data_IF_573929215771
#
_entry.id   IF_573929215771
#
_cell.length_a   1.000
_cell.length_b   1.000
_cell.length_c   1.000
_cell.angle_alpha   90.00
_cell.angle_beta   90.00
_cell.angle_gamma   90.00
#
_symmetry.space_group_name_H-M   'P 1'
#
loop_
_entity.id
_entity.type
_entity.pdbx_description
1 polymer ?
#
# COMPACT_ATOMS: atom_id res chain seq x y z
N UNK A 1 19.42 15.06 -16.28
CA UNK A 1 18.37 16.37 -16.33
C UNK A 1 17.25 15.78 -17.26
N UNK A 2 17.23 15.07 -18.43
CA UNK A 2 15.78 14.79 -19.00
C UNK A 2 14.96 13.86 -18.75
N UNK A 3 15.98 12.62 -17.71
CA UNK A 3 15.33 11.62 -17.37
C UNK A 3 14.83 11.99 -15.69
N UNK A 4 15.64 13.21 -15.17
CA UNK A 4 14.91 13.51 -13.80
C UNK A 4 13.24 14.32 -13.83
N UNK A 5 13.42 15.25 -15.16
CA UNK A 5 11.76 15.50 -15.03
C UNK A 5 11.03 15.07 -15.61
N UNK A 6 11.02 13.99 -16.16
CA UNK A 6 10.09 12.26 -16.18
C UNK A 6 9.38 12.39 -14.64
N UNK A 7 10.71 11.96 -13.76
CA UNK A 7 9.95 11.67 -12.37
C UNK A 7 8.65 12.62 -11.71
N UNK A 8 9.11 14.03 -11.97
CA UNK A 8 8.32 14.72 -11.03
C UNK A 8 6.85 14.80 -11.66
N UNK A 9 6.61 14.83 -13.13
CA UNK A 9 5.53 14.40 -13.95
C UNK A 9 4.88 13.12 -13.46
N UNK A 10 5.43 11.71 -13.48
CA UNK A 10 5.21 10.65 -12.70
C UNK A 10 5.07 10.23 -11.29
N UNK A 11 5.57 11.20 -10.95
CA UNK A 11 4.75 11.35 -9.34
C UNK A 11 4.11 12.26 -9.22
N UNK A 12 3.78 13.46 -9.43
CA UNK A 12 2.12 14.20 -9.60
C UNK A 12 1.17 12.95 -10.27
N UNK A 13 1.40 12.36 -11.49
CA UNK A 13 0.10 11.52 -11.75
C UNK A 13 0.25 10.54 -10.67
N UNK A 14 1.04 9.92 -10.02
CA UNK A 14 1.02 9.14 -8.70
C UNK A 14 -0.14 9.52 -7.72
N UNK A 15 0.42 11.08 -7.43
CA UNK A 15 -0.33 11.58 -6.48
C UNK A 15 -2.03 12.23 -6.60
N UNK A 16 -2.05 11.93 -7.50
CA UNK A 16 -3.46 12.35 -8.45
C UNK A 16 -3.94 11.15 -8.38
N UNK A 17 -4.24 9.80 -8.79
CA UNK A 17 -4.07 8.66 -8.94
C UNK A 17 -4.16 7.93 -7.44
N UNK A 18 -3.58 8.20 -6.44
CA UNK A 18 -3.82 7.74 -5.23
C UNK A 18 -5.09 8.58 -4.07
N UNK A 19 -4.55 9.71 -4.49
CA UNK A 19 -6.00 10.91 -3.97
C UNK A 19 -7.57 10.09 -4.38
N UNK A 20 -7.85 9.86 -5.89
CA UNK A 20 -8.75 9.65 -6.46
C UNK A 20 -9.04 8.10 -6.33
N UNK A 21 -8.39 7.46 -5.83
CA UNK A 21 -8.22 6.01 -5.28
C UNK A 21 -8.74 6.25 -4.02
N UNK A 22 -8.18 7.25 -2.65
CA UNK A 22 -8.77 7.71 -1.48
C UNK A 22 -10.00 7.64 -1.20
N UNK A 23 -10.46 8.60 -2.04
CA UNK A 23 -12.03 9.53 -2.40
C UNK A 23 -13.06 8.24 -2.65
N UNK A 24 -12.75 7.11 -3.67
CA UNK A 24 -13.03 5.94 -4.28
C UNK A 24 -13.17 4.77 -2.79
N UNK A 25 -12.08 4.90 -2.01
CA UNK A 25 -12.10 4.07 -0.93
C UNK A 25 -12.89 4.19 0.47
N UNK A 26 -13.22 5.92 0.35
CA UNK A 26 -14.19 5.96 1.32
C UNK A 26 -15.44 6.30 0.83
N UNK A 27 -15.55 6.42 0.02
CA UNK A 27 -17.22 6.17 -0.50
C UNK A 27 -17.68 4.97 -0.30
N UNK A 28 -16.97 3.90 -1.01
CA UNK A 28 -16.82 2.33 -0.59
C UNK A 28 -17.39 2.06 0.80
N UNK A 29 -16.59 2.72 1.77
CA UNK A 29 -16.69 2.69 3.19
C UNK A 29 -17.92 2.60 3.66
N UNK A 30 -18.22 4.38 3.69
CA UNK A 30 -19.62 4.53 4.09
C UNK A 30 -20.55 3.58 3.43
N UNK A 31 -20.78 3.18 2.30
CA UNK A 31 -21.63 2.13 1.48
C UNK A 31 -21.69 0.99 1.78
N UNK A 32 -20.69 0.66 2.81
CA UNK A 32 -20.26 -0.65 3.57
C UNK A 32 -21.00 -0.69 5.03
N UNK A 33 -20.14 0.28 5.50
CA UNK A 33 -21.52 0.82 6.88
C UNK A 33 -22.32 0.68 7.07
N UNK A 34 -23.21 1.33 6.13
CA UNK A 34 -23.93 1.32 5.86
C UNK A 34 -25.01 -0.23 5.82
N UNK A 35 -24.24 -1.02 5.23
CA UNK A 35 -24.83 -2.58 4.95
C UNK A 35 -24.39 -3.44 6.24
N UNK A 36 -23.61 -2.58 7.23
CA UNK A 36 -23.37 -3.57 7.96
C UNK A 36 -24.00 -3.07 9.24
N UNK A 37 -24.14 -1.87 9.71
CA UNK A 37 -25.51 -1.39 10.34
C UNK A 37 -27.01 -0.92 10.09
N UNK A 38 -27.54 -1.55 8.84
CA UNK A 38 -28.83 -1.12 8.70
C UNK A 38 -29.52 -2.32 8.27
N UNK A 39 -31.00 -2.77 9.14
CA UNK A 39 -31.57 -3.82 8.69
C UNK A 39 -32.52 -2.96 7.88
N UNK A 40 -32.27 -1.94 6.73
CA UNK A 40 -32.90 -2.10 5.57
C UNK A 40 -32.85 -3.17 4.96
N UNK A 41 -33.54 -3.21 4.15
CA UNK A 41 -33.80 -3.99 2.70
C UNK A 41 -33.08 -2.94 2.01
N UNK A 42 -31.81 -3.18 1.69
CA UNK A 42 -31.01 -2.45 0.86
C UNK A 42 -31.68 -3.31 -0.57
N UNK A 43 -31.88 -2.43 -1.62
CA UNK A 43 -31.93 -3.28 -2.91
C UNK A 43 -30.95 -4.08 -3.87
N UNK A 44 -31.34 -5.00 -4.49
CA UNK A 44 -29.78 -5.66 -5.20
C UNK A 44 -29.42 -4.79 -6.33
N UNK A 45 -29.68 -3.73 -6.71
CA UNK A 45 -29.00 -2.45 -7.14
C UNK A 45 -27.85 -1.85 -6.47
N UNK A 46 -28.53 -1.37 -5.78
CA UNK A 46 -27.30 -0.77 -4.30
C UNK A 46 -26.00 -2.08 -4.38
N UNK A 47 -26.32 -3.19 -4.11
CA UNK A 47 -25.30 -4.29 -3.98
C UNK A 47 -24.06 -4.41 -4.93
N UNK A 48 -25.24 -4.56 -5.88
CA UNK A 48 -24.50 -4.82 -7.48
C UNK A 48 -23.52 -3.83 -7.98
N UNK A 49 -23.93 -2.32 -7.52
CA UNK A 49 -23.41 -1.12 -7.88
C UNK A 49 -22.04 -0.76 -6.92
N UNK A 50 -21.77 -1.04 -5.72
CA UNK A 50 -20.74 -1.44 -4.68
C UNK A 50 -20.35 -2.78 -4.47
N UNK A 51 -20.62 -3.60 -5.53
CA UNK A 51 -19.77 -4.82 -5.63
C UNK A 51 -18.76 -4.10 -7.12
N UNK A 52 -19.60 -3.64 -8.26
CA UNK A 52 -18.83 -3.53 -9.23
C UNK A 52 -17.46 -2.01 -9.02
N UNK A 53 -18.31 -1.32 -7.57
CA UNK A 53 -17.45 -0.04 -7.35
C UNK A 53 -16.28 -0.78 -6.87
N UNK A 54 -16.20 -1.84 -6.17
CA UNK A 54 -15.06 -2.44 -5.27
C UNK A 54 -14.55 -3.37 -6.40
N UNK A 55 -14.93 -3.45 -7.26
CA UNK A 55 -14.04 -4.17 -8.49
C UNK A 55 -13.19 -3.50 -9.20
N UNK A 56 -13.33 -2.39 -9.51
CA UNK A 56 -13.01 -0.99 -10.04
C UNK A 56 -12.08 -0.67 -9.04
N UNK A 57 -12.26 -0.30 -7.61
CA UNK A 57 -10.90 0.17 -6.96
C UNK A 57 -10.27 -0.67 -7.00
N UNK A 58 -9.93 -2.06 -7.10
CA UNK A 58 -9.23 -3.27 -6.91
C UNK A 58 -8.43 -3.45 -8.24
N UNK A 59 -8.82 -2.56 -9.61
CA UNK A 59 -8.78 -3.17 -10.86
C UNK A 59 -7.31 -2.02 -10.66
N UNK A 60 -7.84 0.05 -10.18
CA UNK A 60 -7.12 0.65 -10.48
C UNK A 60 -5.73 0.84 -8.91
N UNK A 61 -6.19 0.44 -8.26
CA UNK A 61 -5.32 -0.28 -7.56
C UNK A 61 -3.83 -1.00 -8.04
N UNK A 62 -4.29 -1.67 -9.06
CA UNK A 62 -2.72 -2.99 -9.72
C UNK A 62 -1.74 -1.47 -10.69
N UNK A 63 -2.96 -0.72 -10.85
CA UNK A 63 -2.43 0.15 -11.68
C UNK A 63 -1.42 0.83 -10.73
N UNK A 64 -1.74 1.65 -9.75
CA UNK A 64 -0.96 2.57 -9.14
C UNK A 64 -0.03 2.46 -8.46
N UNK A 65 -0.05 0.86 -8.22
CA UNK A 65 0.76 -0.01 -7.27
C UNK A 65 2.01 0.07 -8.51
N UNK A 66 1.40 -0.57 -9.63
CA UNK A 66 2.70 -0.59 -10.51
C UNK A 66 3.17 0.78 -10.80
N UNK A 67 2.44 1.59 -11.04
CA UNK A 67 3.00 3.09 -11.31
C UNK A 67 4.43 3.18 -10.24
N UNK A 68 4.10 3.13 -9.33
CA UNK A 68 4.77 3.43 -8.06
C UNK A 68 5.75 1.81 -8.22
N UNK A 69 5.96 0.98 -8.23
CA UNK A 69 6.96 0.00 -8.34
C UNK A 69 8.32 0.67 -9.33
N UNK A 70 7.44 1.01 -11.15
CA UNK A 70 8.06 1.51 -11.74
C UNK A 70 9.18 2.97 -11.23
N UNK A 71 8.73 3.67 -10.53
CA UNK A 71 9.32 5.12 -10.04
C UNK A 71 10.10 4.59 -8.99
N UNK A 72 10.01 2.98 -8.37
CA UNK A 72 11.22 2.88 -7.22
C UNK A 72 12.38 2.34 -7.82
N UNK A 73 11.98 1.80 -9.42
CA UNK A 73 12.79 1.00 -10.34
C UNK A 73 13.71 2.10 -10.77
N UNK A 74 12.92 3.04 -11.65
CA UNK A 74 13.79 4.13 -12.07
C UNK A 74 14.80 4.89 -11.32
N UNK A 75 14.07 5.00 -10.24
CA UNK A 75 15.21 5.68 -8.88
C UNK A 75 16.79 4.75 -8.04
N UNK A 76 16.15 3.29 -8.48
CA UNK A 76 17.21 1.96 -8.44
C UNK A 76 18.43 2.76 -9.66
N UNK A 77 17.64 2.45 -10.79
CA UNK A 77 18.41 2.86 -12.11
C UNK A 77 19.44 4.57 -11.93
N UNK A 78 18.68 5.09 -11.94
CA UNK A 78 19.15 6.57 -11.44
C UNK A 78 20.51 6.50 -10.55
N UNK A 79 20.63 5.73 -9.38
CA UNK A 79 20.93 5.78 -8.29
C UNK A 79 22.40 4.48 -8.91
N UNK A 80 22.00 3.88 -9.30
CA UNK A 80 23.11 2.68 -9.96
C UNK A 80 24.46 3.19 -11.08
N UNK A 81 23.46 3.97 -11.84
CA UNK A 81 24.46 4.81 -13.03
C UNK A 81 25.36 6.19 -12.23
N UNK A 82 24.19 6.52 -10.95
CA UNK A 82 25.27 7.61 -10.53
C UNK A 82 26.45 6.82 -9.76
N UNK A 83 25.78 5.47 -8.81
CA UNK A 83 27.05 4.89 -8.36
C UNK A 83 28.17 4.49 -9.28
N UNK A 84 28.07 4.21 -10.43
CA UNK A 84 29.23 3.93 -11.42
C UNK A 84 29.94 5.06 -12.17
N UNK A 85 29.61 6.34 -12.06
CA UNK A 85 29.79 7.41 -12.71
C UNK A 85 30.71 8.04 -11.27
N UNK A 86 30.42 7.91 -9.82
CA UNK A 86 31.04 8.41 -8.68
C UNK A 86 32.19 7.06 -8.68
N UNK A 87 32.24 5.96 -8.80
CA UNK A 87 33.25 4.81 -8.88
C UNK A 87 34.46 4.79 -9.84
N UNK A 88 34.10 5.76 -11.17
CA UNK A 88 35.01 6.13 -12.15
C UNK A 88 35.89 7.50 -11.24
N UNK A 89 35.22 8.28 -10.57
CA UNK A 89 35.71 9.44 -9.98
C UNK A 89 36.85 9.15 -8.93
N UNK A 90 36.36 8.29 -8.36
CA UNK A 90 37.72 7.15 -7.20
C UNK A 90 38.87 6.76 -7.79
N UNK A 91 38.87 6.56 -8.64
CA UNK A 91 39.66 5.55 -9.46
C UNK A 91 39.99 6.48 -10.60
N UNK A 92 41.28 6.22 -11.03
CA UNK A 92 41.79 6.77 -12.14
C UNK A 92 42.20 6.65 -13.23
N UNK A 93 41.60 7.33 -14.49
CA UNK A 93 41.96 6.98 -15.54
C UNK A 93 43.04 6.66 -16.44
N UNK A 94 42.48 5.74 -17.46
CA UNK A 94 43.92 5.64 -18.21
C UNK A 94 44.75 6.65 -18.53
N UNK A 95 44.51 7.73 -19.00
CA UNK A 95 44.79 8.39 -19.49
C UNK A 95 45.61 9.38 -17.98
N UNK A 96 45.03 9.37 -17.13
CA UNK A 96 45.46 9.80 -15.94
C UNK A 96 47.02 9.19 -15.29
N UNK A 97 46.60 7.29 -15.58
CA UNK A 97 47.57 6.85 -15.06
C UNK A 97 48.59 6.72 -16.03
N UNK A 98 48.58 6.86 -17.28
CA UNK A 98 49.40 7.17 -18.52
C UNK A 98 50.45 8.35 -17.91
N UNK A 99 49.92 9.48 -17.85
CA UNK A 99 50.38 10.54 -17.33
C UNK A 99 50.67 10.65 -15.80
N UNK A 100 50.27 9.59 -15.09
CA UNK A 100 51.18 9.05 -13.83
C UNK A 100 52.33 8.91 -13.72
N UNK A 101 52.65 7.89 -15.09
CA UNK A 101 54.17 7.42 -15.31
C UNK A 101 55.20 9.00 -15.58
N UNK A 102 54.66 9.97 -15.91
CA UNK A 102 55.90 11.19 -16.07
C UNK A 102 55.70 11.74 -14.82
N UNK A 103 54.39 12.03 -14.43
CA UNK A 103 54.33 12.97 -13.04
C UNK A 103 53.23 12.54 -12.21
N UNK A 104 53.56 12.56 -11.13
CA UNK A 104 52.49 11.99 -10.23
C UNK A 104 51.50 13.32 -9.46
N UNK A 105 52.06 14.27 -9.21
CA UNK A 105 51.83 15.82 -9.52
C UNK A 105 50.79 16.03 -10.29
N UNK A 106 50.84 15.92 -11.40
CA UNK A 106 50.18 15.97 -12.47
C UNK A 106 48.97 15.20 -12.93
N UNK A 107 49.07 13.34 -12.74
CA UNK A 107 48.41 12.33 -12.03
C UNK A 107 46.79 13.17 -11.30
N UNK A 108 47.53 13.61 -10.43
CA UNK A 108 46.42 13.98 -8.88
C UNK A 108 45.68 15.12 -9.38
N UNK A 109 46.12 16.32 -10.17
CA UNK A 109 45.67 17.65 -10.42
C UNK A 109 44.80 17.03 -11.58
N UNK A 110 44.51 16.53 -12.49
CA UNK A 110 43.82 16.28 -13.13
C UNK A 110 42.33 15.52 -12.77
N UNK A 111 42.69 14.21 -12.11
CA UNK A 111 41.68 13.55 -11.04
C UNK A 111 40.76 14.81 -10.14
N UNK A 112 41.87 15.68 -9.35
CA UNK A 112 40.71 17.03 -8.86
C UNK A 112 40.23 17.82 -9.47
N UNK A 113 40.19 18.10 -11.17
CA UNK A 113 39.73 18.49 -11.71
C UNK A 113 38.53 18.09 -12.44
N UNK A 114 38.63 16.80 -12.90
CA UNK A 114 37.80 16.56 -13.25
C UNK A 114 36.58 15.88 -11.99
N UNK A 115 37.02 15.50 -10.58
CA UNK A 115 35.82 15.49 -9.77
C UNK A 115 35.14 16.67 -9.63
N UNK A 116 35.98 17.96 -9.86
CA UNK A 116 35.48 19.29 -9.19
C UNK A 116 34.22 19.37 -10.65
N UNK A 117 34.93 19.09 -11.78
CA UNK A 117 33.64 19.80 -12.98
C UNK A 117 32.79 18.86 -12.72
N UNK A 118 32.29 17.73 -12.54
CA UNK A 118 31.04 16.76 -12.28
C UNK A 118 29.88 17.53 -11.06
N UNK A 119 28.66 17.93 -12.00
CA UNK A 119 27.69 17.76 -10.98
C UNK A 119 27.06 16.89 -10.81
N UNK A 120 27.36 16.04 -9.50
CA UNK A 120 26.69 15.00 -9.49
C UNK A 120 26.06 15.13 -8.14
N UNK A 121 26.30 16.35 -7.02
CA UNK A 121 25.89 16.63 -5.86
C UNK A 121 24.38 16.76 -5.82
N UNK A 122 24.40 18.03 -6.85
CA UNK A 122 22.91 18.11 -7.27
C UNK A 122 21.83 16.97 -7.45
N UNK A 123 22.59 16.10 -8.69
CA UNK A 123 21.92 15.10 -9.18
C UNK A 123 21.18 13.87 -7.42
N UNK A 124 21.74 13.93 -6.79
CA UNK A 124 21.55 13.23 -5.63
C UNK A 124 20.57 13.41 -4.57
N UNK A 125 21.18 14.61 -4.45
CA UNK A 125 20.00 15.62 -3.44
C UNK A 125 18.36 15.91 -4.18
N UNK A 126 18.35 15.91 -5.01
CA UNK A 126 17.04 15.83 -5.86
C UNK A 126 16.52 14.15 -5.93
N UNK A 127 17.31 13.04 -5.82
CA UNK A 127 16.88 11.46 -5.79
C UNK A 127 16.49 11.36 -4.66
N UNK A 128 17.31 12.01 -3.76
CA UNK A 128 16.70 11.89 -1.93
C UNK A 128 15.62 12.25 -2.16
N UNK A 129 15.22 13.60 -2.38
CA UNK A 129 14.21 14.33 -2.13
C UNK A 129 12.48 13.66 -3.11
N UNK A 130 13.01 13.00 -4.07
CA UNK A 130 11.84 12.45 -4.32
C UNK A 130 11.74 11.10 -4.31
N UNK A 131 12.49 10.37 -3.58
CA UNK A 131 12.27 9.00 -2.90
C UNK A 131 11.94 9.72 -1.39
N UNK A 132 11.95 10.79 -0.73
CA UNK A 132 11.82 11.24 0.55
C UNK A 132 9.85 11.44 0.40
N UNK A 133 9.77 11.99 -0.90
CA UNK A 133 8.36 12.68 -1.49
C UNK A 133 7.03 11.28 -1.59
N UNK A 134 7.84 10.18 -2.50
CA UNK A 134 7.23 8.97 -2.87
C UNK A 134 6.79 7.94 -1.01
N UNK A 135 7.80 7.95 -0.06
CA UNK A 135 7.72 7.17 0.78
C UNK A 135 6.80 7.96 1.70
N UNK A 136 6.56 9.14 1.57
CA UNK A 136 5.84 10.04 2.19
C UNK A 136 4.22 9.93 1.62
N UNK A 137 3.61 9.92 0.19
CA UNK A 137 2.41 8.92 -0.40
C UNK A 137 2.16 7.92 0.10
N UNK A 138 3.19 6.73 0.18
CA UNK A 138 2.84 5.23 0.21
C UNK A 138 2.74 4.91 1.57
N UNK A 139 3.14 5.97 2.31
CA UNK A 139 3.05 6.01 4.30
C UNK A 139 1.57 6.77 4.98
N UNK A 140 1.40 7.78 3.51
CA UNK A 140 0.03 8.32 3.91
C UNK A 140 -1.14 7.25 3.63
N UNK A 141 -0.45 6.92 2.49
CA UNK A 141 -2.08 5.46 1.72
C UNK A 141 -1.93 4.41 2.60
N UNK A 142 -0.52 3.91 3.20
CA UNK A 142 -1.23 2.89 3.95
C UNK A 142 -1.80 3.13 5.54
N UNK A 143 -1.21 4.01 5.82
CA UNK A 143 -2.14 4.64 7.45
C UNK A 143 -4.04 4.77 7.08
N UNK A 144 -3.87 4.97 5.26
CA UNK A 144 -5.74 5.02 5.00
C UNK A 144 -6.27 3.57 5.09
N UNK A 145 -5.39 2.97 4.39
CA UNK A 145 -5.47 1.31 4.25
C UNK A 145 -5.61 1.18 5.72
N UNK A 146 -4.95 0.90 6.33
CA UNK A 146 -4.94 -0.01 7.93
C UNK A 146 -6.34 0.79 8.96
N UNK A 147 -6.47 2.01 8.48
CA UNK A 147 -7.83 2.48 9.30
C UNK A 147 -8.84 1.61 8.39
N UNK A 148 -9.08 1.42 6.93
CA UNK A 148 -10.19 1.28 6.26
C UNK A 148 -10.13 -0.45 6.61
N UNK A 149 -9.40 -1.09 6.72
CA UNK A 149 -9.20 -2.44 6.70
C UNK A 149 -9.70 -2.68 8.32
N UNK A 150 -9.08 -2.15 9.62
CA UNK A 150 -10.12 -2.13 10.97
C UNK A 150 -11.18 -2.29 10.85
N UNK A 151 -11.97 -0.98 10.10
CA UNK A 151 -13.24 -0.32 9.85
C UNK A 151 -13.96 -2.03 9.22
N UNK A 152 -13.19 -1.89 8.28
CA UNK A 152 -14.25 -3.04 7.47
C UNK A 152 -14.10 -4.16 7.84
N UNK A 153 -13.25 -4.79 8.73
CA UNK A 153 -12.88 -6.20 9.52
C UNK A 153 -14.10 -5.94 10.44
N UNK A 154 -14.03 -4.90 10.74
CA UNK A 154 -15.30 -4.61 12.50
C UNK A 154 -17.00 -4.95 11.70
N UNK A 155 -16.84 -3.93 10.98
CA UNK A 155 -18.15 -4.56 9.96
C UNK A 155 -18.44 -5.50 9.15
N UNK A 156 -17.51 -6.04 8.70
CA UNK A 156 -17.31 -7.81 8.57
C UNK A 156 -17.97 -8.77 9.67
N UNK A 157 -17.35 -8.57 10.73
CA UNK A 157 -18.03 -9.36 11.91
C UNK A 157 -19.10 -8.78 12.45
N UNK A 158 -19.94 -7.76 12.60
CA UNK A 158 -21.20 -7.46 12.44
C UNK A 158 -22.11 -8.25 11.64
N UNK A 159 -21.89 -8.17 10.33
CA UNK A 159 -22.63 -8.77 9.16
C UNK A 159 -22.61 -10.35 9.37
N UNK A 160 -21.58 -11.12 9.59
CA UNK A 160 -21.61 -12.44 10.45
C UNK A 160 -22.26 -12.83 11.70
N UNK A 161 -22.57 -11.53 12.43
CA UNK A 161 -23.19 -12.26 13.73
C UNK A 161 -24.38 -11.84 13.88
N UNK A 162 -24.80 -11.22 13.18
CA UNK A 162 -26.42 -10.84 12.30
C UNK A 162 -26.60 -12.02 11.91
N UNK A 163 -26.11 -12.21 10.75
CA UNK A 163 -26.20 -13.69 9.82
C UNK A 163 -26.78 -14.82 10.52
N UNK A 164 -25.36 -15.25 11.55
CA UNK A 164 -25.60 -15.86 12.58
C UNK A 164 -26.83 -16.07 13.44
N UNK A 165 -27.35 -14.87 14.26
CA UNK A 165 -28.76 -14.81 14.73
C UNK A 165 -30.01 -15.05 13.76
N UNK A 166 -29.68 -14.49 12.60
CA UNK A 166 -31.06 -14.80 11.79
C UNK A 166 -31.22 -16.13 11.33
N UNK A 167 -30.23 -17.17 11.24
CA UNK A 167 -30.10 -18.58 10.88
C UNK A 167 -30.35 -19.32 11.84
N UNK A 168 -30.02 -18.78 13.39
CA UNK A 168 -30.54 -19.52 14.76
C UNK A 168 -32.30 -19.21 14.67
N UNK A 169 -32.41 -17.84 14.40
CA UNK A 169 -33.65 -17.35 14.55
C UNK A 169 -35.00 -18.61 13.24
N UNK A 170 -34.16 -18.39 12.12
CA UNK A 170 -34.80 -19.33 11.02
C UNK A 170 -34.86 -20.44 11.54
N UNK A 171 -33.79 -21.35 12.60
CA UNK A 171 -34.18 -23.07 12.68
C UNK A 171 -34.93 -22.95 13.73
N UNK A 172 -35.30 -22.28 14.86
CA UNK A 172 -36.34 -22.18 15.86
C UNK A 172 -37.59 -22.10 15.04
N UNK A 173 -37.69 -21.20 14.22
CA UNK A 173 -39.35 -20.78 13.24
C UNK A 173 -39.18 -21.93 12.44
N UNK A 174 -38.41 -22.82 11.95
CA UNK A 174 -38.62 -24.59 11.22
C UNK A 174 -39.30 -25.29 12.02
N UNK A 175 -38.24 -25.69 13.29
CA UNK A 175 -39.03 -26.35 14.25
C UNK A 175 -40.25 -26.15 14.87
N UNK A 176 -40.40 -24.53 15.24
CA UNK A 176 -41.76 -24.59 15.59
C UNK A 176 -43.03 -24.55 14.16
N UNK A 177 -42.46 -24.83 13.48
CA UNK A 177 -43.81 -25.37 12.03
C UNK A 177 -43.71 -26.64 11.81
N UNK A 178 -42.30 -27.18 12.28
CA UNK A 178 -42.25 -28.87 12.77
C UNK A 178 -43.01 -29.44 13.75
N UNK A 179 -43.36 -29.05 14.76
CA UNK A 179 -44.28 -29.39 15.90
C UNK A 179 -45.65 -28.50 15.17
N UNK A 180 -46.05 -27.51 14.67
CA UNK A 180 -47.44 -27.20 14.72
C UNK A 180 -48.14 -28.23 13.71
N UNK A 181 -47.28 -28.66 13.01
CA UNK A 181 -47.72 -29.73 11.65
C UNK A 181 -48.52 -30.81 12.45
N UNK A 182 -47.97 -31.87 13.21
CA UNK A 182 -48.85 -32.63 13.81
C UNK A 182 -49.98 -32.26 14.51
N UNK A 183 -49.35 -31.49 15.62
CA UNK A 183 -50.58 -30.58 16.04
C UNK A 183 -52.02 -30.27 15.34
N UNK A 184 -51.88 -29.79 14.09
CA UNK A 184 -52.93 -29.70 12.95
C UNK A 184 -53.38 -30.64 12.57
N UNK A 185 -52.85 -31.70 12.58
CA UNK A 185 -53.30 -33.38 12.08
C UNK A 185 -54.11 -33.89 13.29
N UNK A 186 -53.53 -33.67 14.40
CA UNK A 186 -54.54 -34.32 15.31
C UNK A 186 -55.75 -33.31 15.77
N UNK A 187 -55.77 -32.21 15.86
CA UNK A 187 -56.80 -31.63 16.17
C UNK A 187 -58.08 -31.90 14.96
N UNK A 188 -57.55 -31.80 13.76
CA UNK A 188 -58.64 -32.00 12.41
C UNK A 188 -58.97 -33.63 12.44
N UNK A 189 -58.32 -34.57 12.70
CA UNK A 189 -58.70 -35.94 13.45
C UNK A 189 -59.71 -35.75 14.63
N UNK A 190 -59.60 -35.36 15.51
CA UNK A 190 -60.57 -35.05 17.00
C UNK A 190 -61.88 -34.26 16.46
N UNK A 191 -61.37 -32.99 15.85
CA UNK A 191 -62.95 -32.54 14.82
C UNK A 191 -63.67 -33.30 14.16
N UNK A 192 -63.19 -34.31 13.17
CA UNK A 192 -63.63 -35.53 12.55
C UNK A 192 -64.34 -36.33 13.39
N UNK A 193 -64.08 -36.94 14.08
CA UNK A 193 -64.29 -37.92 15.29
C UNK A 193 -65.12 -37.44 16.37
N UNK A 194 -65.36 -36.16 16.49
CA UNK A 194 -66.73 -35.19 17.69
C UNK A 194 -67.31 -35.43 16.92
N UNK A 195 -68.71 -36.04 17.91
CA UNK A 195 -70.17 -36.28 17.44
C UNK A 195 -71.19 -35.05 18.47
N UNK A 196 -70.47 -34.39 19.07
CA UNK A 196 -71.01 -33.03 20.13
C UNK A 196 -70.82 -31.87 19.53
N UNK A 197 -71.62 -30.91 19.04
CA UNK A 197 -72.00 -29.60 18.49
C UNK A 197 -70.88 -28.70 19.29
N UNK A 198 -71.00 -28.70 20.65
CA UNK A 198 -69.92 -27.89 21.78
C UNK A 198 -68.73 -28.24 21.47
N UNK A 199 -68.18 -29.32 21.96
CA UNK A 199 -67.18 -29.58 21.70
C UNK A 199 -66.48 -29.31 20.36
N UNK A 200 -67.13 -29.62 18.94
CA UNK A 200 -66.78 -29.49 17.81
C UNK A 200 -66.51 -27.73 17.45
N UNK A 201 -67.34 -26.80 18.41
CA UNK A 201 -67.07 -25.68 18.03
C UNK A 201 -65.82 -24.85 18.85
N UNK A 202 -65.57 -25.52 19.75
CA UNK A 202 -64.29 -25.30 20.37
C UNK A 202 -63.22 -25.89 19.84
N UNK A 203 -63.26 -27.35 19.18
CA UNK A 203 -61.79 -27.39 18.73
C UNK A 203 -61.89 -26.87 17.22
N UNK A 204 -62.38 -26.66 16.46
CA UNK A 204 -62.29 -25.68 15.39
C UNK A 204 -61.99 -24.15 16.11
N UNK A 205 -62.33 -23.50 17.34
CA UNK A 205 -61.40 -22.14 17.87
C UNK A 205 -59.72 -23.08 17.93
N UNK A 206 -59.70 -23.89 18.32
CA UNK A 206 -58.38 -24.32 18.81
C UNK A 206 -57.69 -24.29 17.36
N UNK A 207 -58.23 -25.22 16.34
CA UNK A 207 -57.57 -25.28 14.97
C UNK A 207 -57.49 -23.54 14.31
N UNK A 208 -58.48 -23.06 14.39
CA UNK A 208 -58.04 -21.72 14.03
C UNK A 208 -57.05 -21.24 14.58
N UNK A 209 -56.52 -21.02 15.73
CA UNK A 209 -55.24 -20.28 16.35
C UNK A 209 -54.15 -21.08 16.12
N UNK A 210 -54.10 -22.70 15.72
CA UNK A 210 -52.62 -22.98 15.60
C UNK A 210 -51.94 -22.78 13.94
N UNK A 211 -53.74 -22.65 13.07
CA UNK A 211 -53.52 -22.47 11.52
C UNK A 211 -53.11 -20.97 11.57
N UNK A 212 -53.31 -19.98 12.32
CA UNK A 212 -53.01 -18.64 12.08
C UNK A 212 -51.80 -18.91 12.45
N UNK A 213 -51.01 -19.46 13.91
CA UNK A 213 -49.59 -19.22 14.03
C UNK A 213 -48.53 -20.22 13.28
N UNK A 214 -49.06 -21.02 12.77
CA UNK A 214 -48.14 -21.49 11.76
C UNK A 214 -48.44 -20.87 10.20
N UNK A 215 -49.22 -20.32 10.04
CA UNK A 215 -49.19 -19.60 8.82
C UNK A 215 -48.18 -18.23 9.00
N UNK A 216 -48.15 -17.69 10.44
CA UNK A 216 -47.51 -16.78 10.66
C UNK A 216 -45.81 -16.73 10.50
N UNK A 217 -45.54 -18.52 11.31
CA UNK A 217 -44.43 -18.61 11.26
C UNK A 217 -43.84 -19.32 9.80
N UNK A 218 -44.88 -19.58 8.97
CA UNK A 218 -43.96 -19.91 7.54
C UNK A 218 -44.04 -18.22 6.94
N UNK A 219 -44.82 -17.26 6.81
CA UNK A 219 -44.13 -16.10 6.74
C UNK A 219 -42.99 -15.55 7.69
N UNK A 220 -42.67 -15.84 8.27
CA UNK A 220 -41.59 -15.48 8.81
C UNK A 220 -40.42 -16.32 9.11
N UNK A 221 -40.43 -17.67 8.38
CA UNK A 221 -39.54 -18.39 7.62
C UNK A 221 -39.25 -17.79 6.24
N UNK A 222 -40.15 -17.34 6.02
CA UNK A 222 -39.50 -16.93 4.21
C UNK A 222 -38.83 -15.50 4.65
N UNK A 223 -39.45 -15.25 5.34
CA UNK A 223 -38.44 -13.06 5.65
C UNK A 223 -37.41 -14.05 6.33
N UNK A 224 -36.71 -14.58 6.81
CA UNK A 224 -35.61 -15.44 7.58
C UNK A 224 -34.38 -15.56 7.03
N UNK A 225 -35.27 -16.39 6.03
CA UNK A 225 -34.47 -16.88 4.54
C UNK A 225 -33.42 -16.14 3.50
N UNK A 226 -34.63 -15.22 3.47
CA UNK A 226 -34.14 -13.79 2.39
C UNK A 226 -33.54 -12.62 2.96
N UNK A 227 -33.90 -12.88 4.36
CA UNK A 227 -32.44 -12.15 4.90
C UNK A 227 -31.21 -12.43 4.92
N UNK A 228 -31.28 -14.31 5.60
CA UNK A 228 -30.24 -14.78 5.62
C UNK A 228 -28.94 -14.85 4.29
N UNK A 229 -29.66 -15.28 3.28
CA UNK A 229 -29.12 -15.12 1.63
C UNK A 229 -28.76 -13.55 1.32
N UNK A 230 -29.34 -12.31 2.30
CA UNK A 230 -28.61 -11.49 1.77
C UNK A 230 -27.58 -10.83 2.80
N UNK A 231 -27.64 -11.39 4.19
CA UNK A 231 -26.11 -11.49 5.11
C UNK A 231 -24.97 -12.22 4.42
N UNK A 232 -25.87 -13.32 3.39
CA UNK A 232 -23.91 -14.02 2.96
C UNK A 232 -23.76 -13.30 1.63
N UNK A 233 -24.70 -12.60 1.25
CA UNK A 233 -24.20 -11.98 0.01
C UNK A 233 -23.20 -10.73 0.34
N UNK A 234 -23.71 -9.97 1.52
CA UNK A 234 -22.85 -9.06 1.86
C UNK A 234 -21.50 -9.48 2.73
N UNK A 235 -21.68 -10.87 3.52
CA UNK A 235 -20.76 -11.55 3.96
C UNK A 235 -19.36 -11.97 2.79
N UNK A 236 -19.44 -12.00 1.81
CA UNK A 236 -19.04 -12.15 0.78
C UNK A 236 -18.26 -11.36 0.36
N UNK A 237 -19.00 -10.08 0.05
CA UNK A 237 -18.43 -8.62 -0.48
C UNK A 237 -17.82 -8.15 0.54
N UNK A 238 -17.92 -8.05 1.75
CA UNK A 238 -17.37 -7.81 2.55
C UNK A 238 -15.49 -7.92 3.10
N UNK A 239 -15.73 -9.64 2.83
CA UNK A 239 -14.66 -10.52 2.68
C UNK A 239 -13.85 -10.50 1.46
N UNK A 240 -14.26 -10.18 -0.01
CA UNK A 240 -13.51 -9.66 -0.70
C UNK A 240 -13.22 -8.45 -0.58
N UNK A 241 -13.54 -7.32 -0.01
CA UNK A 241 -12.93 -6.01 0.41
C UNK A 241 -11.85 -6.24 1.19
N UNK A 242 -12.07 -6.90 2.41
CA UNK A 242 -10.93 -6.63 3.68
C UNK A 242 -10.17 -7.67 3.22
N UNK A 243 -9.95 -8.79 2.32
CA UNK A 243 -8.84 -9.09 1.51
C UNK A 243 -8.08 -8.72 0.54
N UNK A 244 -8.84 -7.75 -0.23
CA UNK A 244 -7.91 -7.02 -0.98
C UNK A 244 -7.23 -5.41 -0.17
N UNK A 245 -7.19 -5.37 0.64
CA UNK A 245 -7.41 -4.04 1.63
C UNK A 245 -5.74 -4.82 2.36
N UNK A 246 -5.69 -6.13 2.69
CA UNK A 246 -4.96 -6.56 3.23
C UNK A 246 -3.66 -6.86 2.21
N UNK A 247 -4.08 -7.57 0.95
CA UNK A 247 -3.39 -7.10 -0.02
C UNK A 247 -2.74 -6.05 -0.42
N UNK A 248 -3.22 -5.09 -0.88
CA UNK A 248 -2.79 -3.73 -0.82
C UNK A 248 -1.90 -3.19 0.38
N UNK A 249 -2.14 -3.26 1.59
CA UNK A 249 -1.52 -3.30 2.82
C UNK A 249 0.24 -4.12 2.90
N UNK A 250 -0.22 -5.40 2.07
CA UNK A 250 1.30 -5.71 2.00
C UNK A 250 2.08 -5.25 0.94
N UNK A 251 1.15 -5.07 -0.20
CA UNK A 251 2.30 -4.16 -1.32
C UNK A 251 2.99 -3.09 -1.16
N UNK A 252 1.88 -1.73 -0.05
CA UNK A 252 2.82 -0.60 0.46
C UNK A 252 3.58 -0.98 1.27
N UNK A 253 3.97 -2.12 1.96
CA UNK A 253 4.76 -2.35 2.70
C UNK A 253 6.37 -3.01 1.95
N UNK A 254 5.74 -3.51 1.43
CA UNK A 254 6.95 -3.79 -0.01
C UNK A 254 7.58 -2.94 -0.64
N UNK A 255 6.61 -2.30 -1.13
CA UNK A 255 7.16 -0.54 -2.14
C UNK A 255 7.72 0.21 -0.79
N UNK A 256 7.81 0.34 0.18
CA UNK A 256 8.17 1.33 1.43
C UNK A 256 9.34 0.66 1.63
N UNK A 257 9.36 -0.64 2.29
CA UNK A 257 10.77 -1.15 2.52
C UNK A 257 11.81 -1.21 1.72
N UNK A 258 11.08 -1.68 0.30
CA UNK A 258 12.42 -1.04 -1.10
C UNK A 258 13.01 0.21 -0.95
N UNK A 259 12.01 1.49 -1.15
CA UNK A 259 12.57 2.65 -1.25
C UNK A 259 13.36 2.75 0.06
N UNK A 260 12.81 2.52 1.20
CA UNK A 260 13.80 2.98 2.32
C UNK A 260 14.74 2.36 2.36
N UNK A 261 14.98 1.10 2.11
CA UNK A 261 16.44 0.50 1.83
C UNK A 261 17.24 1.18 0.61
N UNK A 262 16.68 1.61 -0.56
CA UNK A 262 16.97 2.33 -1.06
C UNK A 262 17.64 3.86 -1.08
N UNK A 263 17.58 4.48 -0.69
CA UNK A 263 17.36 5.61 0.05
C UNK A 263 18.41 5.46 1.14
N UNK A 264 18.48 4.84 1.98
CA UNK A 264 19.96 4.14 2.81
C UNK A 264 21.10 4.01 2.03
N UNK A 265 21.07 3.49 1.03
CA UNK A 265 21.81 3.30 -0.04
C UNK A 265 22.41 4.07 -0.52
N UNK A 266 21.30 4.84 -1.09
CA UNK A 266 21.67 6.73 -1.91
C UNK A 266 22.43 7.61 -0.84
N UNK A 267 22.00 7.82 0.47
CA UNK A 267 22.36 8.11 1.62
C UNK A 267 23.82 8.08 1.58
N UNK A 268 24.28 6.37 2.13
CA UNK A 268 25.67 6.06 2.88
C UNK A 268 26.61 6.94 0.67
N UNK A 269 25.97 6.23 -0.68
CA UNK A 269 26.78 7.36 -1.32
C UNK A 269 26.74 8.73 -1.66
N UNK A 270 25.53 9.22 -1.41
CA UNK A 270 25.96 10.93 -0.89
C UNK A 270 26.72 11.22 -0.20
N UNK A 271 27.58 10.58 0.97
CA UNK A 271 28.22 10.43 2.26
C UNK A 271 29.79 10.40 1.47
N UNK A 272 29.59 9.39 1.04
CA UNK A 272 30.93 8.91 0.25
C UNK A 272 31.63 10.04 -0.56
N UNK A 273 30.47 10.31 -1.43
CA UNK A 273 30.75 11.62 -2.63
C UNK A 273 31.37 13.10 -1.84
N UNK A 274 30.62 13.57 -0.72
CA UNK A 274 30.89 14.13 0.24
C UNK A 274 31.93 14.39 0.98
N UNK A 275 32.99 13.31 1.14
CA UNK A 275 34.24 12.93 1.51
C UNK A 275 35.14 13.04 0.60
N UNK A 276 34.92 12.35 -0.59
CA UNK A 276 35.80 12.60 -1.81
C UNK A 276 36.13 13.45 -2.23
N UNK A 277 34.85 15.04 -2.03
CA UNK A 277 35.01 16.29 -2.49
C UNK A 277 35.85 16.81 -1.42
N UNK A 278 35.30 16.88 0.06
CA UNK A 278 36.46 17.75 0.91
C UNK A 278 37.57 17.08 1.02
N UNK A 279 38.41 15.67 0.44
CA UNK A 279 39.61 15.47 0.37
C UNK A 279 40.27 15.44 -1.16
N UNK A 280 39.44 16.13 -2.11
CA UNK A 280 39.78 16.64 -3.08
C UNK A 280 40.45 18.28 -2.81
N UNK A 281 39.35 19.16 -2.68
CA UNK A 281 39.37 20.38 -1.72
C UNK A 281 40.07 20.41 -0.71
N UNK A 282 40.74 20.24 -0.10
CA UNK A 282 41.56 20.14 1.65
C UNK A 282 42.98 19.98 0.86
N UNK A 283 43.28 18.75 -0.55
CA UNK A 283 44.58 18.64 -1.25
C UNK A 283 44.90 20.16 -1.63
N UNK A 284 44.28 21.02 -2.37
CA UNK A 284 44.41 22.27 -3.11
C UNK A 284 44.86 23.05 -1.91
N UNK A 285 43.95 23.34 -0.79
CA UNK A 285 44.32 23.82 0.30
C UNK A 285 45.61 23.65 0.97
N UNK A 286 46.70 22.73 1.12
CA UNK A 286 47.82 22.17 1.24
C UNK A 286 48.52 23.03 -0.10
N UNK A 287 47.76 23.43 -1.35
CA UNK A 287 48.77 24.06 -1.88
C UNK A 287 48.47 25.57 -2.52
N UNK A 288 47.48 26.13 -1.81
CA UNK A 288 47.19 27.49 -1.54
C UNK A 288 46.63 27.52 -0.15
N UNK A 289 47.13 29.10 0.36
CA UNK A 289 46.74 29.41 1.90
C UNK A 289 45.36 29.85 2.24
N UNK A 290 44.82 29.55 3.79
CA UNK A 290 43.59 29.98 4.22
C UNK A 290 42.72 30.90 3.78
N UNK A 291 42.51 30.75 2.82
CA UNK A 291 40.94 31.11 2.60
C UNK A 291 39.81 30.78 1.87
N UNK A 292 40.17 29.59 1.50
CA UNK A 292 39.41 28.79 0.29
C UNK A 292 38.52 26.79 1.36
N UNK A 293 39.24 27.24 2.96
CA UNK A 293 39.24 26.44 3.72
C UNK A 293 37.34 26.38 4.03
N UNK A 294 37.09 27.83 4.36
CA UNK A 294 35.81 28.78 4.96
C UNK A 294 34.73 28.53 3.95
N UNK A 295 35.31 28.58 2.72
CA UNK A 295 34.09 27.93 1.10
C UNK A 295 33.57 26.83 1.18
N UNK A 296 34.47 25.90 1.21
CA UNK A 296 34.35 24.40 1.08
C UNK A 296 33.43 23.95 2.19
N UNK A 297 33.83 23.94 3.93
CA UNK A 297 32.66 24.27 4.94
C UNK A 297 31.96 24.73 4.72
N UNK A 298 31.72 26.24 4.00
CA UNK A 298 30.32 26.43 3.75
C UNK A 298 29.16 26.35 2.79
N UNK A 299 29.63 25.64 1.46
CA UNK A 299 29.59 24.57 0.92
C UNK A 299 28.63 23.49 1.14
N UNK A 300 29.46 22.49 1.88
CA UNK A 300 29.28 21.57 2.90
C UNK A 300 28.08 21.98 3.53
N UNK A 301 28.42 22.83 4.30
CA UNK A 301 27.19 23.24 5.24
C UNK A 301 26.09 23.99 4.93
N UNK A 302 25.84 24.60 3.37
CA UNK A 302 25.21 25.19 2.65
C UNK A 302 24.15 23.92 2.13
N UNK A 303 24.77 22.82 1.28
CA UNK A 303 24.13 21.76 1.03
C UNK A 303 23.52 20.45 2.08
N UNK A 304 24.14 20.93 3.07
CA UNK A 304 23.21 19.76 4.45
C UNK A 304 22.49 20.94 5.05
N UNK A 305 22.36 22.21 5.46
CA UNK A 305 21.24 23.15 4.97
C UNK A 305 20.25 23.00 4.27
N UNK A 306 20.80 22.62 2.93
CA UNK A 306 19.62 22.78 2.29
C UNK A 306 18.86 21.35 1.76
N UNK A 307 19.70 20.50 2.76
CA UNK A 307 19.04 18.84 2.83
C UNK A 307 18.35 19.16 4.32
N UNK A 308 18.84 19.78 4.88
CA UNK A 308 17.77 19.80 6.13
C UNK A 308 16.24 20.46 5.88
N UNK A 309 16.71 21.69 5.32
CA UNK A 309 15.53 21.94 5.04
C UNK A 309 14.69 21.68 4.30
N UNK A 310 14.65 20.86 3.34
CA UNK A 310 14.33 20.19 2.17
C UNK A 310 13.31 18.91 2.33
N UNK A 311 14.47 18.20 2.95
CA UNK A 311 14.46 16.57 3.62
C UNK A 311 13.27 16.97 4.84
N UNK A 312 12.05 15.87 4.68
CA UNK A 312 11.48 15.49 5.45
C UNK A 312 11.54 14.82 6.77
N UNK A 313 11.24 14.92 8.49
CA UNK A 313 11.96 14.29 9.53
C UNK A 313 12.62 12.80 8.95
N UNK A 314 11.94 11.98 8.07
CA UNK A 314 12.67 10.37 7.60
C UNK A 314 13.75 10.88 7.26
N UNK A 315 14.05 11.37 6.21
CA UNK A 315 15.48 11.83 5.68
C UNK A 315 16.60 12.24 6.89
N UNK A 316 15.87 12.70 7.71
CA UNK A 316 16.76 13.86 8.78
C UNK A 316 17.45 12.48 9.74
N UNK A 317 16.28 11.71 10.13
CA UNK A 317 16.30 11.08 11.08
C UNK A 317 17.23 9.77 10.13
N UNK A 318 17.43 9.84 9.02
CA UNK A 318 18.44 8.53 8.41
C UNK A 318 20.16 8.93 7.99
N UNK A 319 20.05 10.26 7.78
CA UNK A 319 21.25 11.06 8.12
C UNK A 319 21.55 10.74 9.34
N UNK A 320 21.39 11.45 10.60
CA UNK A 320 21.55 11.21 11.66
C UNK A 320 22.28 9.85 12.29
N UNK A 321 21.20 8.92 11.83
CA UNK A 321 21.60 7.36 11.87
C UNK A 321 22.63 7.44 11.59
N UNK A 322 22.96 7.23 10.06
CA UNK A 322 24.13 7.15 9.20
C UNK A 322 24.89 7.62 10.17
N UNK A 323 25.01 9.27 10.88
CA UNK A 323 26.21 9.67 11.01
C UNK A 323 26.68 9.11 12.68
N UNK A 324 25.95 8.61 13.50
CA UNK A 324 25.35 8.15 14.35
C UNK A 324 25.88 6.87 15.00
N UNK A 325 25.02 5.79 13.94
CA UNK A 325 25.41 4.58 14.26
C UNK A 325 26.27 3.79 12.43
N UNK A 326 27.20 3.11 12.69
CA UNK A 326 28.10 2.35 11.93
C UNK A 326 27.10 1.01 10.99
N UNK A 327 26.17 1.38 10.68
CA UNK A 327 25.01 0.62 9.69
C UNK A 327 26.17 0.19 8.52
N UNK A 328 26.73 -0.74 8.67
CA UNK A 328 27.85 -1.08 7.61
C UNK A 328 27.42 -1.21 6.39
N UNK A 329 27.81 -1.08 5.22
CA UNK A 329 27.29 -0.99 3.85
C UNK A 329 27.37 -2.74 3.71
N UNK A 330 27.82 -3.24 4.44
CA UNK A 330 27.79 -5.00 3.87
C UNK A 330 25.92 -5.04 4.68
N UNK A 331 26.32 -4.39 5.78
CA UNK A 331 23.96 -4.80 6.26
C UNK A 331 22.97 -4.28 5.47
N UNK A 332 23.03 -2.74 4.89
CA UNK A 332 22.51 -2.37 3.82
C UNK A 332 22.33 -3.56 2.40
N UNK A 333 24.05 -4.06 1.75
CA UNK A 333 23.50 -4.39 1.50
C UNK A 333 22.87 -6.22 1.50
N UNK A 334 22.76 -6.49 2.52
CA UNK A 334 22.02 -8.05 2.71
C UNK A 334 20.59 -7.34 3.36
N UNK A 335 20.20 -6.78 3.58
CA UNK A 335 18.31 -5.99 3.38
C UNK A 335 18.03 -5.43 2.04
N UNK A 336 18.84 -5.16 1.60
CA UNK A 336 18.52 -4.68 -0.24
C UNK A 336 18.44 -6.50 -0.95
N UNK A 337 19.05 -6.83 -0.52
CA UNK A 337 18.81 -8.15 -1.15
C UNK A 337 17.51 -9.00 -0.67
N UNK A 338 17.39 -8.91 0.44
CA UNK A 338 16.07 -9.54 0.73
C UNK A 338 14.75 -8.17 0.43
N UNK A 339 14.76 -7.11 0.42
CA UNK A 339 13.89 -6.35 -0.43
C UNK A 339 13.25 -6.11 -1.66
N UNK A 340 14.80 -6.76 -2.70
CA UNK A 340 14.95 -6.69 -3.95
C UNK A 340 14.41 -8.03 -4.43
N UNK A 341 14.37 -8.91 -3.41
CA UNK A 341 13.42 -10.56 -4.10
C UNK A 341 12.12 -10.88 -3.50
N UNK A 342 11.72 -9.44 -2.60
CA UNK A 342 10.35 -9.39 -2.33
C UNK A 342 9.47 -8.70 -2.79
N UNK A 343 10.31 -7.68 -3.44
CA UNK A 343 9.93 -6.63 -4.76
C UNK A 343 9.63 -7.43 -5.84
N UNK A 344 10.61 -8.21 -6.58
CA UNK A 344 10.55 -8.48 -7.87
C UNK A 344 9.84 -10.11 -7.80
N UNK A 345 9.28 -10.50 -6.84
CA UNK A 345 8.27 -11.53 -6.26
C UNK A 345 6.90 -11.28 -6.80
N UNK A 346 6.69 -9.86 -5.96
CA UNK A 346 5.37 -9.24 -5.89
C UNK A 346 5.00 -8.03 -7.30
N UNK A 347 6.38 -7.44 -8.21
CA UNK A 347 6.13 -6.68 -8.85
C UNK A 347 6.45 -7.26 -10.64
N UNK A 348 6.73 -8.57 -10.27
CA UNK A 348 7.52 -9.26 -11.69
C UNK A 348 7.04 -8.92 -13.34
N UNK A 349 5.61 -8.69 -13.60
CA UNK A 349 5.48 -7.98 -14.21
C UNK A 349 5.60 -6.61 -14.62
N UNK A 350 5.83 -5.54 -14.00
CA UNK A 350 6.46 -4.80 -13.86
C UNK A 350 7.48 -4.25 -14.26
N UNK A 351 8.36 -4.81 -13.71
CA UNK A 351 9.92 -5.62 -13.42
C UNK A 351 10.16 -6.05 -15.19
N UNK A 352 9.28 -6.72 -15.80
CA UNK A 352 9.38 -7.67 -16.98
C UNK A 352 9.15 -6.40 -18.38
N UNK A 353 8.33 -5.40 -17.66
CA UNK A 353 7.69 -4.26 -19.10
C UNK A 353 8.75 -3.05 -18.69
N UNK A 354 9.54 -2.74 -17.35
CA UNK A 354 10.38 -2.09 -17.15
C UNK A 354 11.53 -2.05 -17.86
N UNK A 355 12.33 -3.39 -18.13
CA UNK A 355 13.34 -4.22 -19.00
C UNK A 355 13.40 -4.50 -20.00
N UNK A 356 11.77 -4.51 -20.63
CA UNK A 356 12.06 -4.25 -22.06
C UNK A 356 11.81 -3.08 -22.51
N UNK A 357 11.19 -1.79 -21.96
CA UNK A 357 10.88 -0.55 -22.16
C UNK A 357 12.43 -0.31 -22.47
N UNK A 358 13.40 -0.55 -21.76
CA UNK A 358 14.76 -0.53 -21.74
C UNK A 358 15.53 -1.07 -23.02
N UNK A 359 14.90 -2.02 -23.63
CA UNK A 359 15.64 -2.79 -24.39
C UNK A 359 15.20 -2.09 -25.76
N UNK A 360 14.65 -1.07 -25.65
CA UNK A 360 13.86 -0.25 -26.79
C UNK A 360 14.98 0.76 -26.83
N UNK A 361 15.16 1.39 -25.88
CA UNK A 361 15.98 2.60 -25.86
C UNK A 361 17.46 2.76 -26.27
N UNK A 362 18.29 1.56 -25.87
CA UNK A 362 19.32 0.88 -26.14
C UNK A 362 19.46 1.26 -27.70
#
# INVERSE_FOLDING_TARGET
MATLQNFDAEIAKTKQVVEDMRSRIEQSGVVLDKFAQTDQKIGAADFDIENARIQDVLNQQKVMEGNIADLIIGLEDATNVFGAEFESMKSYTGWENFVGVFSAQRKQRMRTERVRNMSLAGNLQELLAKSDTIVGILTEQKNILDARYKTSETSLAQVIERRKGTIEALTATQKRIEELNPMLLDIENRIASSTSQTQRTELEGERSKLATEYNQAQAKEQELLAESQTLERYTSMFQTFVDSLNNQIAAQNTLINKLTIDTEQRIVLYKALEDSLKTAAQQEVAHRINTLGSQVDNTAEETMAGIGAAAQRHIGDLLELHEKNMVTTADIQRRKKLADDAFARRFDDVLKKHNAADYVRQ
#
